data_IF_175757880740
#
_entry.id   IF_175757880740
#
_cell.length_a   1.000
_cell.length_b   1.000
_cell.length_c   1.000
_cell.angle_alpha   90.00
_cell.angle_beta   90.00
_cell.angle_gamma   90.00
#
_symmetry.space_group_name_H-M   'P 1'
#
loop_
_entity.id
_entity.type
_entity.pdbx_description
1 polymer ?
#
# COMPACT_ATOMS: atom_id res chain seq x y z
N UNK A 1 9.31 16.46 8.57
CA UNK A 1 9.39 15.50 9.20
C UNK A 1 10.48 14.87 8.34
N UNK A 2 11.28 14.12 8.40
CA UNK A 2 12.08 12.69 7.82
C UNK A 2 11.37 11.75 8.13
N UNK A 3 10.69 10.97 7.37
CA UNK A 3 10.47 9.72 7.76
C UNK A 3 11.49 8.81 7.36
N UNK A 4 11.37 7.74 7.32
CA UNK A 4 12.13 6.73 7.55
C UNK A 4 11.43 5.65 7.09
N UNK A 5 11.56 4.67 5.62
CA UNK A 5 10.82 3.94 5.03
C UNK A 5 11.86 2.71 4.84
N UNK A 6 11.08 1.88 5.23
CA UNK A 6 11.88 0.09 5.16
C UNK A 6 10.90 -0.97 3.78
N UNK A 7 11.81 -1.33 3.54
CA UNK A 7 11.12 -3.02 2.43
C UNK A 7 11.48 -3.91 2.67
N UNK A 8 10.32 -4.85 2.80
CA UNK A 8 10.76 -6.71 3.11
C UNK A 8 10.00 -7.42 2.16
N UNK A 9 10.57 -8.06 2.33
CA UNK A 9 10.27 -9.21 1.31
C UNK A 9 9.12 -10.19 2.31
N UNK A 10 7.94 -10.87 1.94
CA UNK A 10 7.14 -11.69 2.88
C UNK A 10 7.85 -12.84 3.06
N UNK A 11 7.91 -13.48 2.29
CA UNK A 11 9.26 -14.74 2.54
C UNK A 11 10.12 -14.41 3.87
N UNK A 12 11.12 -13.54 3.57
CA UNK A 12 11.80 -12.97 4.60
C UNK A 12 11.66 -12.92 5.98
N UNK A 13 10.42 -12.29 6.11
CA UNK A 13 9.57 -12.12 7.63
C UNK A 13 9.36 -13.32 8.02
N UNK A 14 8.50 -14.39 7.14
CA UNK A 14 8.02 -15.47 7.95
C UNK A 14 9.09 -16.45 8.05
N UNK A 15 10.44 -16.14 7.66
CA UNK A 15 11.70 -16.81 8.35
C UNK A 15 12.27 -16.25 9.62
N UNK A 16 11.08 -15.32 10.57
CA UNK A 16 11.54 -15.14 12.02
C UNK A 16 12.68 -13.68 11.85
N UNK A 17 12.53 -12.80 10.69
CA UNK A 17 12.72 -12.01 11.09
C UNK A 17 12.08 -10.82 11.97
N UNK A 18 12.61 -10.38 13.11
CA UNK A 18 11.95 -9.60 14.06
C UNK A 18 12.13 -8.67 13.68
N UNK A 19 10.87 -7.65 14.05
CA UNK A 19 10.68 -5.90 13.90
C UNK A 19 11.98 -5.59 13.86
N UNK A 20 12.50 -5.57 15.02
CA UNK A 20 13.81 -5.07 15.75
C UNK A 20 14.88 -5.02 14.43
N UNK A 21 15.33 -6.07 13.95
CA UNK A 21 16.18 -6.41 12.64
C UNK A 21 15.29 -5.55 11.41
N UNK A 22 14.56 -5.71 10.82
CA UNK A 22 13.94 -4.91 9.75
C UNK A 22 13.68 -3.15 10.21
N UNK A 23 13.71 -2.47 11.46
CA UNK A 23 14.19 -1.16 11.83
C UNK A 23 15.69 -0.70 11.19
N UNK A 24 16.97 -1.88 11.49
CA UNK A 24 17.79 -1.94 11.15
C UNK A 24 17.90 -1.72 9.16
N UNK A 25 17.15 -2.00 8.13
CA UNK A 25 17.79 -1.82 7.03
C UNK A 25 17.62 -0.89 6.98
N UNK A 26 17.96 -0.59 5.62
CA UNK A 26 18.54 0.84 5.16
C UNK A 26 17.48 1.24 4.49
N UNK A 27 16.94 2.28 3.92
CA UNK A 27 15.85 3.29 3.59
C UNK A 27 15.50 2.84 2.48
N UNK A 28 14.56 2.80 2.12
CA UNK A 28 14.00 2.56 0.41
C UNK A 28 14.59 3.41 -0.47
N UNK A 29 15.36 3.09 -1.51
CA UNK A 29 16.01 3.55 -2.92
C UNK A 29 15.15 2.80 -3.94
N UNK A 30 15.23 3.45 -5.10
CA UNK A 30 14.90 3.54 -6.53
C UNK A 30 15.20 2.08 -6.52
N UNK A 31 16.68 1.66 -6.36
CA UNK A 31 17.75 0.28 -6.40
C UNK A 31 16.94 -0.84 -5.70
N UNK A 32 16.36 -0.29 -4.53
CA UNK A 32 15.98 -1.96 -3.50
C UNK A 32 14.50 -1.79 -4.09
N UNK A 33 13.76 -1.16 -5.07
CA UNK A 33 12.69 -1.61 -5.92
C UNK A 33 12.61 -1.89 -6.95
N UNK A 34 13.57 -2.17 -7.06
CA UNK A 34 14.31 -2.65 -9.25
C UNK A 34 13.03 -4.32 -9.21
N UNK A 35 13.48 -4.64 -8.25
CA UNK A 35 12.86 -6.21 -8.57
C UNK A 35 11.46 -6.08 -8.31
N UNK A 36 10.79 -5.00 -8.09
CA UNK A 36 9.19 -4.87 -7.38
C UNK A 36 8.63 -4.09 -8.37
N UNK A 37 9.60 -3.86 -9.83
CA UNK A 37 8.92 -3.42 -11.08
C UNK A 37 7.78 -4.26 -11.57
N UNK A 38 6.42 -4.72 -11.31
CA UNK A 38 6.07 -5.83 -12.12
C UNK A 38 4.65 -6.01 -10.93
N UNK A 39 3.73 -7.00 -11.50
CA UNK A 39 2.57 -7.50 -10.56
C UNK A 39 2.86 -7.95 -9.47
N UNK A 40 1.54 -7.26 -8.15
CA UNK A 40 1.82 -7.89 -6.91
C UNK A 40 0.85 -7.67 -5.73
N UNK A 41 1.32 -7.87 -4.51
CA UNK A 41 0.45 -7.08 -3.43
C UNK A 41 1.54 -6.43 -3.00
N UNK A 42 1.60 -5.12 -2.00
CA UNK A 42 2.19 -4.84 -1.23
C UNK A 42 1.38 -4.29 0.39
N UNK A 43 2.19 -4.31 1.03
CA UNK A 43 1.48 -3.60 2.10
C UNK A 43 2.20 -2.81 3.38
N UNK A 44 1.49 -1.98 3.98
CA UNK A 44 2.18 -0.87 4.49
C UNK A 44 1.80 -0.69 6.20
N UNK A 45 2.91 -0.53 6.90
CA UNK A 45 2.64 -0.69 8.11
C UNK A 45 3.19 0.34 8.61
N UNK A 46 2.73 1.14 9.77
CA UNK A 46 3.12 2.12 10.63
C UNK A 46 2.99 2.23 11.88
N UNK A 47 3.36 2.94 12.64
CA UNK A 47 3.49 3.24 14.27
C UNK A 47 3.90 4.85 14.46
N UNK A 48 2.75 5.23 15.43
CA UNK A 48 3.22 6.59 16.32
C UNK A 48 4.44 6.41 17.06
N UNK A 49 5.46 7.59 17.59
CA UNK A 49 6.66 7.09 18.48
C UNK A 49 5.92 6.27 19.54
N UNK A 50 6.96 5.26 20.16
CA UNK A 50 6.51 4.59 21.39
C UNK A 50 5.20 3.59 21.55
N UNK A 51 4.61 3.41 20.11
CA UNK A 51 3.17 2.88 20.09
C UNK A 51 3.33 1.40 18.51
N UNK A 52 2.59 0.55 19.51
CA UNK A 52 2.47 -0.58 18.67
C UNK A 52 2.33 -0.67 16.92
N UNK A 53 2.96 -1.36 15.79
CA UNK A 53 3.06 -1.41 14.43
C UNK A 53 1.52 -1.77 13.98
N UNK A 54 0.85 -1.23 13.24
CA UNK A 54 -0.40 -1.08 12.54
C UNK A 54 -0.37 -1.52 11.47
N UNK A 55 -1.17 -2.43 10.54
CA UNK A 55 -1.24 -2.44 8.92
C UNK A 55 -2.31 -1.17 8.40
N UNK A 56 -1.82 -0.19 8.19
CA UNK A 56 -2.25 0.82 7.59
C UNK A 56 -2.59 1.04 6.33
N UNK A 57 -2.48 0.14 5.32
CA UNK A 57 -2.83 -0.05 3.74
C UNK A 57 -2.46 -1.72 3.23
N UNK A 58 -2.95 -1.88 2.41
CA UNK A 58 -2.59 -2.92 1.40
C UNK A 58 -3.11 -2.52 0.26
N UNK A 59 -2.26 -2.87 -0.44
CA UNK A 59 -2.85 -2.68 -2.47
C UNK A 59 -2.32 -3.51 -2.99
N UNK A 60 -3.17 -4.01 -4.47
CA UNK A 60 -2.24 -4.79 -5.17
C UNK A 60 -1.85 -3.70 -6.88
N UNK A 61 -1.01 -4.03 -7.57
CA UNK A 61 -0.44 -3.25 -8.49
C UNK A 61 -0.12 -4.05 -9.94
N UNK A 62 -0.04 -3.37 -10.75
CA UNK A 62 0.82 -3.92 -12.05
C UNK A 62 2.26 -3.51 -11.81
N UNK A 63 2.82 -2.57 -10.84
CA UNK A 63 3.62 -2.14 -10.54
C UNK A 63 4.24 -1.54 -9.31
N UNK A 64 4.29 -2.67 -8.45
CA UNK A 64 3.89 -2.41 -7.14
C UNK A 64 5.17 -1.37 -6.53
N UNK A 65 6.44 -1.49 -7.52
CA UNK A 65 7.78 -0.53 -7.19
C UNK A 65 7.13 0.95 -7.75
N UNK A 66 6.88 1.13 -8.29
CA UNK A 66 6.19 2.81 -8.66
C UNK A 66 5.00 3.37 -8.13
N UNK A 67 3.99 2.28 -7.70
CA UNK A 67 3.59 2.91 -6.58
C UNK A 67 3.71 3.04 -5.46
N UNK A 68 4.55 2.21 -4.69
CA UNK A 68 5.27 2.49 -3.56
C UNK A 68 6.20 3.76 -3.88
N UNK A 69 6.71 3.83 -4.56
CA UNK A 69 7.32 5.22 -4.83
C UNK A 69 6.74 6.64 -4.75
N UNK A 70 5.47 6.39 -5.33
CA UNK A 70 4.22 7.88 -5.79
C UNK A 70 3.39 7.87 -4.08
N UNK A 71 3.59 6.37 -3.06
CA UNK A 71 2.60 6.59 -1.70
C UNK A 71 3.84 7.37 -0.97
N UNK A 72 5.54 7.20 -0.97
CA UNK A 72 6.49 7.42 0.26
C UNK A 72 6.17 8.83 -0.34
N UNK A 73 6.07 9.22 -1.84
CA UNK A 73 5.65 11.27 -1.88
C UNK A 73 4.76 11.51 -1.46
N UNK A 74 3.49 10.97 -1.33
CA UNK A 74 2.42 11.18 -0.63
C UNK A 74 2.51 11.57 0.26
N UNK A 75 3.07 10.43 1.66
CA UNK A 75 3.64 10.53 2.64
C UNK A 75 4.04 11.78 3.49
N UNK A 76 5.37 11.56 2.32
CA UNK A 76 6.57 12.73 2.80
C UNK A 76 5.79 14.20 2.13
N UNK A 77 4.36 13.89 2.29
CA UNK A 77 4.05 15.56 1.43
C UNK A 77 4.13 15.89 0.50
N UNK A 78 5.04 15.20 -0.66
CA UNK A 78 5.26 16.06 -1.70
C UNK A 78 4.01 15.93 -2.76
N UNK A 79 3.15 16.13 -2.35
CA UNK A 79 1.97 16.14 -3.21
C UNK A 79 2.03 17.58 -4.29
N UNK A 80 1.98 17.38 -5.21
CA UNK A 80 1.65 18.72 -6.29
C UNK A 80 0.39 19.04 -6.46
N UNK A 81 -0.74 20.28 -6.07
CA UNK A 81 -1.70 20.50 -6.43
C UNK A 81 -1.61 21.06 -8.09
N UNK A 82 -2.04 20.93 -9.08
CA UNK A 82 -2.11 21.67 -10.36
C UNK A 82 -4.00 22.83 -10.51
N UNK A 83 -3.61 23.61 -10.23
CA UNK A 83 -4.82 24.73 -10.43
C UNK A 83 -4.84 25.19 -11.63
N UNK A 84 -4.21 24.83 -12.86
CA UNK A 84 -4.08 25.39 -14.16
C UNK A 84 -4.47 24.39 -15.15
N UNK A 85 -4.77 22.88 -14.80
CA UNK A 85 -4.74 21.91 -15.76
C UNK A 85 -5.27 22.36 -17.18
N UNK A 86 -4.79 21.98 -18.66
CA UNK A 86 -5.45 22.46 -19.77
C UNK A 86 -6.35 21.54 -19.82
N UNK A 87 -8.09 21.83 -20.00
CA UNK A 87 -8.70 20.47 -19.88
C UNK A 87 -8.73 20.60 -21.82
N UNK A 88 -8.65 19.15 -22.14
CA UNK A 88 -8.39 18.30 -23.09
C UNK A 88 -10.23 17.15 -22.67
N UNK A 89 -10.49 17.41 -24.29
CA UNK A 89 -12.00 17.20 -25.09
C UNK A 89 -11.95 15.07 -25.25
N UNK A 90 -13.19 14.63 -25.75
CA UNK A 90 -13.40 13.40 -26.11
C UNK A 90 -12.28 13.01 -27.16
N UNK A 91 -12.40 14.53 -28.09
CA UNK A 91 -11.75 14.00 -29.17
C UNK A 91 -10.19 13.98 -29.34
N UNK A 92 -9.52 14.31 -27.89
CA UNK A 92 -8.41 15.04 -27.63
C UNK A 92 -7.56 16.14 -28.10
N UNK A 93 -8.70 16.97 -27.68
CA UNK A 93 -8.11 18.31 -28.30
C UNK A 93 -8.36 19.44 -27.51
N UNK A 94 -7.31 20.33 -26.88
CA UNK A 94 -7.30 21.36 -25.96
C UNK A 94 -8.41 22.30 -26.33
N UNK A 95 -8.83 22.59 -25.04
CA UNK A 95 -9.88 23.30 -25.39
C UNK A 95 -9.20 25.17 -24.71
N UNK A 96 -9.09 26.24 -25.76
CA UNK A 96 -8.28 27.47 -25.13
C UNK A 96 -9.34 28.34 -24.37
N UNK A 97 -8.68 29.01 -23.15
CA UNK A 97 -9.35 29.03 -22.51
C UNK A 97 -10.36 28.65 -21.15
N UNK A 98 -10.01 27.06 -21.41
CA UNK A 98 -10.80 26.20 -20.36
C UNK A 98 -9.71 25.63 -19.56
N UNK A 99 -9.26 26.07 -18.05
CA UNK A 99 -8.80 25.12 -16.87
C UNK A 99 -9.38 24.70 -15.79
N UNK A 100 -8.97 23.71 -15.50
CA UNK A 100 -9.49 23.01 -13.94
C UNK A 100 -8.24 22.85 -13.18
N UNK A 101 -8.65 22.95 -11.48
CA UNK A 101 -8.02 22.61 -10.50
C UNK A 101 -8.08 20.73 -10.51
N UNK A 102 -7.08 20.52 -10.56
CA UNK A 102 -6.68 19.04 -10.19
C UNK A 102 -6.92 18.88 -8.54
N UNK A 103 -7.95 18.67 -7.75
CA UNK A 103 -8.05 18.44 -6.31
C UNK A 103 -7.35 16.66 -6.03
N UNK A 104 -6.95 16.25 -4.76
CA UNK A 104 -6.01 15.28 -4.20
C UNK A 104 -7.06 13.74 -4.43
N UNK A 105 -6.53 12.91 -5.30
CA UNK A 105 -7.18 11.79 -5.30
C UNK A 105 -8.04 11.45 -3.57
N UNK A 106 -8.96 10.48 -3.42
CA UNK A 106 -9.07 9.95 -2.01
C UNK A 106 -7.98 9.23 -1.69
N UNK A 107 -7.04 8.40 -2.47
CA UNK A 107 -5.63 7.70 -2.40
C UNK A 107 -4.81 9.22 -1.72
N UNK A 108 -4.21 9.98 -2.22
CA UNK A 108 -3.45 11.20 -1.36
C UNK A 108 -4.06 11.79 -0.51
N UNK A 109 -5.01 11.80 -0.58
CA UNK A 109 -5.66 12.49 1.01
C UNK A 109 -5.44 10.92 2.00
N UNK A 110 -5.80 10.68 1.86
CA UNK A 110 -5.14 8.97 2.67
C UNK A 110 -4.11 8.82 3.29
N UNK A 111 -3.06 8.65 2.34
CA UNK A 111 -1.20 8.85 2.31
C UNK A 111 -0.94 9.95 2.98
N UNK A 112 -1.53 11.53 2.94
CA UNK A 112 -1.59 12.30 3.52
C UNK A 112 -1.53 12.55 5.31
N UNK A 113 -2.76 12.02 5.25
CA UNK A 113 -3.12 11.94 6.79
C UNK A 113 -2.39 10.98 7.22
N UNK A 114 -1.93 9.77 6.59
CA UNK A 114 -1.03 8.94 7.47
C UNK A 114 0.17 9.37 7.64
N UNK A 115 1.11 10.58 6.70
CA UNK A 115 1.96 10.95 7.09
C UNK A 115 1.96 12.31 7.80
N UNK A 116 0.86 12.52 8.18
CA UNK A 116 0.52 13.45 9.05
C UNK A 116 0.67 12.73 10.72
N UNK A 117 0.37 11.75 10.65
CA UNK A 117 -0.66 10.91 11.45
C UNK A 117 0.39 10.01 12.11
N UNK A 118 1.52 9.24 11.48
CA UNK A 118 2.38 8.25 11.74
C UNK A 118 3.76 8.77 11.67
N UNK A 119 4.64 8.01 11.98
CA UNK A 119 6.46 8.52 11.96
C UNK A 119 7.24 7.55 11.49
N UNK A 120 6.52 6.04 12.09
CA UNK A 120 8.02 5.70 11.12
C UNK A 120 7.08 4.06 10.46
N UNK A 121 7.75 4.17 9.08
CA UNK A 121 7.45 2.91 7.74
C UNK A 121 7.83 1.98 8.39
N UNK A 122 6.78 0.77 7.62
CA UNK A 122 7.35 -0.55 6.69
C UNK A 122 6.96 -0.81 5.76
N UNK A 123 7.21 -0.90 4.68
CA UNK A 123 6.42 -1.58 3.24
C UNK A 123 6.84 -3.00 3.27
N UNK A 124 6.08 -3.49 3.34
CA UNK A 124 5.86 -5.27 2.97
C UNK A 124 5.80 -5.85 1.73
N UNK A 125 6.75 -6.71 1.07
CA UNK A 125 6.28 -6.95 -0.52
C UNK A 125 5.53 -8.21 0.02
N UNK A 126 4.77 -8.69 0.05
CA UNK A 126 3.56 -9.92 0.33
C UNK A 126 4.05 -10.44 -1.19
N UNK A 127 3.85 -10.52 -2.28
CA UNK A 127 3.84 -10.70 -3.58
C UNK A 127 4.79 -9.94 -4.68
N UNK A 128 5.51 -10.63 -5.56
CA UNK A 128 5.93 -9.67 -6.86
C UNK A 128 6.16 -10.59 -7.93
N UNK A 129 5.80 -10.48 -8.94
CA UNK A 129 5.94 -11.35 -10.01
C UNK A 129 4.86 -11.53 -11.20
N UNK A 130 5.34 -12.15 -12.31
CA UNK A 130 4.20 -11.95 -13.47
C UNK A 130 3.25 -12.86 -12.74
N UNK A 131 3.14 -14.10 -12.29
CA UNK A 131 2.19 -15.07 -11.83
C UNK A 131 1.68 -14.72 -11.28
N UNK A 132 2.15 -13.93 -10.30
CA UNK A 132 0.80 -13.41 -9.82
C UNK A 132 -0.18 -12.03 -10.32
N UNK A 133 -0.09 -11.65 -12.04
CA UNK A 133 -1.14 -10.99 -12.17
C UNK A 133 -2.63 -11.05 -12.47
N UNK A 134 -2.78 -12.70 -12.21
CA UNK A 134 -4.42 -12.84 -12.21
C UNK A 134 -4.52 -12.88 -10.32
N UNK A 135 -4.07 -13.08 -9.96
CA UNK A 135 -4.40 -13.60 -8.17
C UNK A 135 -4.31 -12.93 -7.74
N UNK A 136 -3.46 -11.27 -7.66
CA UNK A 136 -3.14 -10.41 -7.04
C UNK A 136 -4.43 -9.62 -6.50
N UNK A 137 -5.46 -9.65 -6.62
CA UNK A 137 -6.91 -9.06 -6.00
C UNK A 137 -7.67 -10.29 -5.42
N UNK A 138 -7.54 -11.42 -5.29
CA UNK A 138 -7.34 -12.44 -3.93
C UNK A 138 -6.44 -12.24 -3.03
N UNK A 139 -5.13 -12.40 -3.37
CA UNK A 139 -3.99 -12.14 -2.31
C UNK A 139 -4.03 -10.86 -1.40
N UNK A 140 -4.69 -9.19 -2.10
CA UNK A 140 -5.46 -8.26 -1.59
C UNK A 140 -5.98 -7.98 -0.52
N UNK A 141 -7.19 -9.12 -1.26
CA UNK A 141 -8.11 -9.32 0.03
C UNK A 141 -8.16 -9.98 0.87
N UNK A 142 -7.54 -10.99 0.94
CA UNK A 142 -6.87 -12.07 2.13
C UNK A 142 -6.03 -11.24 2.90
N UNK A 143 -4.82 -10.32 2.83
CA UNK A 143 -4.02 -9.54 3.63
C UNK A 143 -5.05 -8.69 4.42
N UNK A 144 -5.70 -8.04 3.54
CA UNK A 144 -6.58 -6.84 4.03
C UNK A 144 -7.10 -6.83 5.11
N UNK A 145 -8.48 -8.32 4.50
CA UNK A 145 -9.24 -9.25 5.79
C UNK A 145 -8.44 -9.16 7.30
N UNK A 146 -6.89 -10.04 7.05
CA UNK A 146 -6.43 -11.15 7.96
C UNK A 146 -6.10 -9.50 8.73
N UNK A 147 -5.18 -8.88 8.04
CA UNK A 147 -4.81 -8.00 9.13
C UNK A 147 -5.55 -6.67 9.71
N UNK A 148 -6.72 -6.84 8.90
CA UNK A 148 -7.99 -5.71 9.16
C UNK A 148 -7.34 -3.67 9.03
N UNK A 149 -6.42 -3.97 7.81
CA UNK A 149 -5.44 -2.97 7.09
C UNK A 149 -6.49 -1.31 7.60
N UNK A 150 -6.51 -0.74 8.30
CA UNK A 150 -6.92 0.77 8.44
C UNK A 150 -7.52 1.09 7.63
N UNK A 151 -7.06 1.63 6.71
CA UNK A 151 -7.31 2.40 5.23
C UNK A 151 -7.68 1.45 4.24
N UNK A 152 -7.88 0.10 4.59
CA UNK A 152 -7.73 -0.43 3.54
C UNK A 152 -9.49 -0.48 2.74
N UNK A 153 -9.52 0.04 1.22
CA UNK A 153 -10.61 -0.03 0.86
C UNK A 153 -11.08 -0.97 -0.33
N UNK A 154 -11.92 -2.18 -0.18
CA UNK A 154 -12.31 -2.62 -1.72
C UNK A 154 -13.27 -1.57 -2.54
N UNK A 155 -12.86 -1.16 -3.32
CA UNK A 155 -13.53 0.01 -3.94
C UNK A 155 -14.46 1.32 -2.94
N UNK A 156 -15.48 1.52 -2.68
CA UNK A 156 -15.67 2.83 -2.36
C UNK A 156 -15.84 2.65 -0.69
N UNK A 157 -15.48 3.88 0.09
CA UNK A 157 -15.69 3.97 1.75
C UNK A 157 -16.58 3.33 2.05
N UNK A 158 -17.21 3.27 2.66
CA UNK A 158 -18.28 3.05 3.67
C UNK A 158 -18.99 4.43 4.27
N UNK A 159 -19.94 5.03 4.32
CA UNK A 159 -20.75 6.31 4.23
C UNK A 159 -21.23 6.28 5.97
N UNK A 160 -21.08 5.06 6.65
CA UNK A 160 -21.45 4.98 8.02
C UNK A 160 -20.89 3.84 8.10
N UNK A 161 -20.26 4.11 9.80
CA UNK A 161 -20.46 2.78 10.62
C UNK A 161 -20.52 1.46 10.23
N UNK A 162 -20.09 0.28 9.73
CA UNK A 162 -20.61 -1.18 10.09
C UNK A 162 -20.25 -1.58 10.94
N UNK A 163 -20.82 -2.73 11.69
CA UNK A 163 -20.31 -3.52 12.62
C UNK A 163 -20.23 -4.89 12.31
N UNK A 164 -21.10 -5.57 10.96
CA UNK A 164 -20.77 -6.98 10.62
C UNK A 164 -20.41 -6.79 9.15
N UNK A 165 -19.12 -6.59 9.00
CA UNK A 165 -18.86 -6.35 7.79
C UNK A 165 -18.46 -8.15 7.35
N UNK A 166 -19.04 -8.38 6.36
CA UNK A 166 -18.44 -9.93 5.62
C UNK A 166 -17.13 -10.22 5.06
N UNK A 167 -16.82 -11.15 5.12
CA UNK A 167 -16.04 -11.13 4.15
C UNK A 167 -15.73 -11.02 3.08
N UNK A 168 -14.53 -10.31 2.12
CA UNK A 168 -14.49 -10.09 0.51
C UNK A 168 -15.12 -11.32 0.06
N UNK A 169 -16.24 -11.52 -1.10
CA UNK A 169 -15.84 -12.42 -1.95
C UNK A 169 -14.31 -12.99 -2.60
N UNK A 170 -14.75 -14.07 -3.12
CA UNK A 170 -13.15 -14.42 -3.77
C UNK A 170 -11.89 -14.39 -3.10
N UNK A 171 -11.69 -14.24 -1.56
CA UNK A 171 -10.80 -14.62 -0.67
C UNK A 171 -9.76 -15.68 -0.87
N UNK A 172 -10.80 -16.44 -1.06
CA UNK A 172 -10.75 -18.07 -1.18
C UNK A 172 -9.66 -18.30 -2.47
N UNK A 173 -9.65 -17.98 -3.31
CA UNK A 173 -8.94 -18.43 -4.70
C UNK A 173 -8.04 -17.61 -4.40
N UNK A 174 -6.65 -18.04 -3.56
CA UNK A 174 -5.62 -17.97 -3.59
C UNK A 174 -5.27 -19.41 -2.98
N UNK A 175 -3.73 -19.70 -3.85
CA UNK A 175 -2.76 -20.93 -3.47
C UNK A 175 -2.91 -21.30 -2.14
N UNK A 176 -2.74 -22.25 -2.17
CA UNK A 176 -2.86 -22.62 -0.41
C UNK A 176 -1.10 -22.12 0.33
N UNK A 177 -0.20 -22.40 -0.43
CA UNK A 177 1.25 -22.39 -0.47
C UNK A 177 1.15 -21.17 -0.10
N UNK A 178 1.01 -19.46 -0.99
CA UNK A 178 1.06 -18.21 -0.61
C UNK A 178 0.44 -18.04 0.56
N UNK A 179 -1.31 -18.67 0.98
CA UNK A 179 -1.31 -18.48 2.16
C UNK A 179 -1.21 -18.86 3.21
N UNK A 180 -0.32 -19.95 3.33
CA UNK A 180 0.74 -19.89 4.58
C UNK A 180 1.87 -19.36 4.89
N UNK A 181 2.29 -18.76 3.35
CA UNK A 181 3.45 -17.02 3.93
C UNK A 181 2.80 -16.31 4.61
N UNK A 182 1.41 -15.60 3.92
CA UNK A 182 1.23 -14.76 4.40
C UNK A 182 0.62 -15.21 5.92
N UNK A 183 -0.17 -16.18 6.37
CA UNK A 183 -0.10 -16.52 7.39
C UNK A 183 0.80 -16.26 8.47
N UNK A 184 1.74 -17.25 7.98
CA UNK A 184 3.28 -16.72 9.22
C UNK A 184 3.36 -15.56 9.10
N UNK A 185 3.61 -14.60 7.73
CA UNK A 185 4.38 -13.13 7.88
C UNK A 185 3.23 -12.50 9.32
N UNK A 186 1.83 -12.73 9.27
CA UNK A 186 1.11 -12.04 10.05
C UNK A 186 1.57 -12.48 11.59
N UNK A 187 1.57 -13.63 11.66
CA UNK A 187 2.15 -14.46 12.89
C UNK A 187 2.91 -13.84 13.63
N UNK A 188 3.93 -13.75 13.09
CA UNK A 188 5.07 -12.78 13.16
C UNK A 188 5.32 -11.64 13.79
N UNK A 189 4.60 -10.46 13.16
CA UNK A 189 4.07 -9.30 13.24
C UNK A 189 3.27 -8.95 14.28
N UNK A 190 2.38 -9.98 14.50
CA UNK A 190 1.29 -9.90 16.25
C UNK A 190 1.68 -10.34 17.11
N UNK A 191 3.01 -11.13 17.41
CA UNK A 191 3.62 -11.72 18.26
C UNK A 191 4.64 -10.72 18.67
#
# INVERSE_FOLDING_TARGET
MSHMFKIIKADELSSNKSIVEIEKLKDISKESLSDCKTYGVWGLLGRKKDEQWKWLQVGQSNNIGLEIISDVQCISGEITQDNDRPYINQFGQVVNGYTYNVYLSAREQIYKCIGENFTDFIFVCVCCGEEYKDSKMAIEKYVAWKTRALFWRNGRAFKEPKANVQEPEGIENIEPSIKKVIDQMIGNFNK
#
